data_IF_124895841810
#
_entry.id   IF_124895841810
#
_cell.length_a   1.000
_cell.length_b   1.000
_cell.length_c   1.000
_cell.angle_alpha   90.00
_cell.angle_beta   90.00
_cell.angle_gamma   90.00
#
_symmetry.space_group_name_H-M   'P 1'
#
loop_
_entity.id
_entity.type
_entity.pdbx_description
1 polymer ?
#
# COMPACT_ATOMS: atom_id res chain seq x y z
N UNK A 1 5.67 9.01 13.52
CA UNK A 1 5.49 8.00 12.14
C UNK A 1 5.11 6.69 12.50
N UNK A 2 4.14 5.70 11.72
CA UNK A 2 3.79 4.53 11.70
C UNK A 2 4.69 3.47 12.31
N UNK A 3 3.97 2.82 13.08
CA UNK A 3 4.96 1.61 13.90
C UNK A 3 4.42 0.34 13.11
N UNK A 4 4.95 -1.03 13.58
CA UNK A 4 4.45 -2.45 13.29
C UNK A 4 3.17 -2.55 14.11
N UNK A 5 3.03 -2.06 15.48
CA UNK A 5 2.07 -2.15 15.77
C UNK A 5 0.32 -1.30 15.79
N UNK A 6 0.98 -0.03 15.17
CA UNK A 6 0.08 1.05 14.66
C UNK A 6 -0.72 0.06 13.55
N UNK A 7 0.13 -0.69 12.75
CA UNK A 7 -0.22 -1.08 11.41
C UNK A 7 -1.28 -2.56 12.00
N UNK A 8 -1.03 -3.20 12.35
CA UNK A 8 -1.36 -4.66 13.40
C UNK A 8 -2.72 -3.98 13.65
N UNK A 9 -2.76 -2.82 14.71
CA UNK A 9 -3.95 -2.55 14.78
C UNK A 9 -5.13 -1.73 14.08
N UNK A 10 -4.92 -1.40 13.15
CA UNK A 10 -5.73 -0.62 11.76
C UNK A 10 -6.19 -2.27 10.76
N UNK A 11 -4.88 -2.66 10.71
CA UNK A 11 -5.80 -4.30 9.87
C UNK A 11 -6.24 -5.08 10.41
N UNK A 12 -6.12 -5.45 11.82
CA UNK A 12 -6.64 -6.90 12.59
C UNK A 12 -7.95 -6.43 13.52
N UNK A 13 -7.31 -4.99 14.29
CA UNK A 13 -8.13 -4.66 15.01
C UNK A 13 -9.24 -3.57 15.17
N UNK A 14 -9.37 -3.13 13.43
CA UNK A 14 -10.15 -2.00 13.24
C UNK A 14 -10.29 -0.77 13.53
N UNK A 15 -8.83 -0.55 13.82
CA UNK A 15 -8.59 1.03 14.35
C UNK A 15 -8.31 2.22 12.78
N UNK A 16 -9.28 3.23 12.77
CA UNK A 16 -9.65 3.81 11.85
C UNK A 16 -8.07 5.00 12.01
N UNK A 17 -7.68 5.51 10.87
CA UNK A 17 -6.77 6.52 10.65
C UNK A 17 -7.07 8.13 9.62
N UNK A 18 -6.65 8.67 10.20
CA UNK A 18 -6.50 9.84 9.69
C UNK A 18 -5.60 10.97 9.33
N UNK A 19 -5.44 11.67 8.29
CA UNK A 19 -4.68 12.36 7.31
C UNK A 19 -4.29 13.86 8.94
N UNK A 20 -3.15 13.84 9.38
CA UNK A 20 -2.79 15.09 9.70
C UNK A 20 -2.61 16.47 8.61
N UNK A 21 -3.15 17.99 9.33
CA UNK A 21 -2.96 18.89 8.48
C UNK A 21 -1.51 18.99 7.94
N UNK A 22 -0.91 18.82 8.92
CA UNK A 22 0.89 18.96 8.78
C UNK A 22 0.84 17.66 7.07
N UNK A 23 0.15 16.46 7.32
CA UNK A 23 0.15 15.49 6.55
C UNK A 23 -0.40 16.33 4.90
N UNK A 24 -1.56 16.81 4.87
CA UNK A 24 -2.07 17.39 3.90
C UNK A 24 -0.93 18.44 3.50
N UNK A 25 -0.91 19.21 4.25
CA UNK A 25 -0.05 20.69 3.45
C UNK A 25 1.34 19.89 3.01
N UNK A 26 2.11 19.16 3.37
CA UNK A 26 2.80 18.41 3.01
C UNK A 26 2.84 17.78 1.49
N UNK A 27 1.14 17.42 1.01
CA UNK A 27 0.85 16.35 0.12
C UNK A 27 0.68 17.55 -1.00
N UNK A 28 -0.46 18.58 -0.65
CA UNK A 28 -0.37 20.09 -1.27
C UNK A 28 1.13 20.86 -1.86
N UNK A 29 1.99 20.63 -1.10
CA UNK A 29 3.09 21.47 -1.39
C UNK A 29 3.99 20.64 -2.36
N UNK A 30 3.86 19.33 -2.60
CA UNK A 30 4.79 18.32 -3.35
C UNK A 30 3.75 18.14 -4.48
N UNK A 31 2.08 18.21 -4.48
CA UNK A 31 1.90 18.65 -5.71
C UNK A 31 1.71 20.07 -6.35
N UNK A 32 2.07 21.01 -6.12
CA UNK A 32 1.93 22.75 -6.27
C UNK A 32 3.75 22.40 -6.87
N UNK A 33 5.02 21.69 -6.56
CA UNK A 33 6.25 21.66 -7.55
C UNK A 33 5.81 20.88 -8.75
N UNK A 34 5.16 19.84 -8.69
CA UNK A 34 4.92 19.36 -10.08
C UNK A 34 4.00 19.64 -11.26
N UNK A 35 2.58 20.41 -10.49
CA UNK A 35 2.01 21.20 -11.20
C UNK A 35 2.99 22.38 -12.24
N UNK A 36 4.28 23.02 -11.30
CA UNK A 36 4.87 23.92 -11.58
C UNK A 36 5.89 23.68 -12.90
N UNK A 37 6.68 22.22 -12.87
CA UNK A 37 7.09 21.88 -13.86
C UNK A 37 6.68 21.87 -14.92
N UNK A 38 5.70 20.62 -14.65
CA UNK A 38 4.59 21.00 -15.79
C UNK A 38 3.85 21.91 -16.77
N UNK A 39 3.76 23.23 -16.21
CA UNK A 39 3.33 24.25 -16.69
C UNK A 39 4.66 24.77 -17.75
N UNK A 40 6.19 24.57 -17.53
CA UNK A 40 7.13 25.05 -18.02
C UNK A 40 7.57 24.03 -18.89
N UNK A 41 6.97 22.51 -18.99
CA UNK A 41 7.29 21.80 -20.24
C UNK A 41 8.56 21.25 -19.64
N UNK A 42 9.12 20.93 -18.08
CA UNK A 42 9.92 19.83 -18.15
C UNK A 42 9.78 18.66 -18.39
N UNK A 43 10.77 18.06 -18.91
CA UNK A 43 11.04 16.78 -19.15
C UNK A 43 10.94 15.84 -17.53
N UNK A 44 9.87 15.55 -17.31
CA UNK A 44 9.56 14.65 -16.10
C UNK A 44 9.83 12.79 -16.03
N UNK A 45 10.52 12.26 -15.98
CA UNK A 45 9.92 10.56 -15.84
C UNK A 45 8.42 10.22 -15.27
N UNK A 46 7.72 9.51 -16.39
CA UNK A 46 6.74 8.68 -15.75
C UNK A 46 5.61 9.96 -15.58
N UNK A 47 5.90 10.99 -15.96
CA UNK A 47 4.58 11.99 -16.18
C UNK A 47 4.83 13.02 -17.51
N UNK A 48 6.08 13.19 -18.09
CA UNK A 48 6.04 13.59 -19.58
C UNK A 48 6.77 12.73 -20.31
N UNK A 49 7.14 11.70 -19.26
CA UNK A 49 7.85 10.53 -20.55
C UNK A 49 7.08 9.07 -20.27
N UNK A 50 6.93 8.19 -21.10
CA UNK A 50 6.93 6.75 -20.92
C UNK A 50 7.66 6.00 -19.47
N UNK A 51 7.37 4.54 -19.17
CA UNK A 51 8.08 4.28 -17.93
C UNK A 51 8.77 2.50 -18.90
N UNK A 52 10.08 2.49 -18.30
CA UNK A 52 10.83 1.42 -18.37
C UNK A 52 11.53 1.77 -19.56
N UNK A 53 11.25 0.46 -20.56
CA UNK A 53 12.02 0.73 -21.87
C UNK A 53 11.58 2.23 -22.78
N UNK A 54 10.30 3.30 -22.08
CA UNK A 54 9.89 3.88 -22.98
C UNK A 54 10.33 5.14 -22.24
N UNK A 55 10.99 5.12 -21.17
CA UNK A 55 11.68 6.16 -20.50
C UNK A 55 11.99 7.39 -21.07
N UNK A 56 12.77 6.94 -21.97
CA UNK A 56 12.99 8.38 -23.27
C UNK A 56 12.10 8.79 -24.39
N UNK A 57 11.07 8.50 -24.33
CA UNK A 57 9.83 8.57 -25.14
C UNK A 57 9.24 10.07 -24.51
N UNK A 58 8.74 11.20 -25.33
CA UNK A 58 8.43 11.99 -24.91
C UNK A 58 6.67 11.69 -24.76
N UNK A 59 5.76 12.08 -23.75
CA UNK A 59 4.71 12.22 -24.01
C UNK A 59 4.04 13.41 -24.55
N UNK A 60 2.94 13.48 -25.17
CA UNK A 60 1.99 14.80 -25.69
C UNK A 60 1.19 15.01 -24.51
N UNK A 61 1.12 16.15 -24.01
CA UNK A 61 0.00 17.00 -22.91
C UNK A 61 -1.15 16.23 -23.08
N UNK A 62 -1.61 15.86 -23.92
CA UNK A 62 -3.41 15.22 -24.23
C UNK A 62 -3.11 13.58 -23.96
N UNK A 63 -1.91 13.28 -23.83
CA UNK A 63 -1.43 11.85 -23.72
C UNK A 63 -1.74 11.17 -22.29
N UNK A 64 -1.19 12.36 -21.37
CA UNK A 64 -0.38 12.25 -20.09
C UNK A 64 -1.67 11.74 -19.40
N UNK A 65 -3.21 11.89 -19.39
CA UNK A 65 -4.09 11.62 -18.59
C UNK A 65 -4.26 9.96 -19.33
N UNK A 66 -4.40 9.16 -20.51
CA UNK A 66 -4.36 7.84 -20.77
C UNK A 66 -3.37 7.59 -20.24
N UNK A 67 -2.25 7.92 -20.42
CA UNK A 67 -0.73 7.37 -19.74
C UNK A 67 -0.91 6.45 -18.40
N UNK A 68 -1.57 7.32 -17.50
CA UNK A 68 -2.15 7.06 -16.14
C UNK A 68 -2.74 5.97 -15.77
N UNK A 69 -3.80 5.76 -16.63
CA UNK A 69 -4.86 5.12 -16.36
C UNK A 69 -4.28 3.71 -17.19
N UNK A 70 -3.85 3.97 -18.23
CA UNK A 70 -2.95 2.66 -19.08
C UNK A 70 -1.63 2.13 -17.98
N UNK A 71 -1.28 2.42 -17.40
CA UNK A 71 0.31 2.23 -15.82
C UNK A 71 -0.55 1.36 -15.81
N UNK A 72 -2.01 1.44 -15.15
CA UNK A 72 -2.44 0.63 -13.77
C UNK A 72 -3.68 -0.55 -14.77
N UNK A 73 -3.52 -0.34 -15.74
CA UNK A 73 -4.52 -1.31 -16.62
C UNK A 73 -3.19 -2.97 -17.05
N UNK A 74 -1.86 -2.22 -17.73
CA UNK A 74 -1.29 -2.81 -18.35
C UNK A 74 -0.66 -3.87 -16.98
N UNK A 75 -0.02 -2.99 -15.75
CA UNK A 75 0.31 -3.87 -14.70
C UNK A 75 -0.20 -4.92 -14.14
N UNK A 76 -1.82 -4.84 -13.79
CA UNK A 76 -2.79 -5.55 -13.37
C UNK A 76 -2.49 -6.93 -14.22
N UNK A 77 -1.26 -7.35 -14.10
CA UNK A 77 -0.83 -8.66 -14.61
C UNK A 77 -0.87 -10.03 -13.98
N UNK A 78 -1.10 -10.00 -12.48
CA UNK A 78 -1.16 -10.97 -11.63
C UNK A 78 -2.06 -12.03 -11.40
N UNK A 79 -1.52 -13.20 -11.15
CA UNK A 79 -2.26 -14.41 -11.11
C UNK A 79 -2.23 -15.53 -9.63
N UNK A 80 -3.45 -16.04 -9.67
CA UNK A 80 -3.42 -17.40 -8.55
C UNK A 80 -4.55 -16.89 -7.33
N UNK A 81 -3.74 -17.42 -6.02
CA UNK A 81 -5.02 -16.90 -5.17
C UNK A 81 -5.07 -15.39 -5.00
N UNK A 82 -5.74 -14.97 -3.94
CA UNK A 82 -5.61 -13.45 -3.92
C UNK A 82 -5.06 -13.35 -2.58
N UNK A 83 -4.38 -12.56 -1.96
CA UNK A 83 -4.02 -11.79 -1.15
C UNK A 83 -4.41 -11.97 -0.24
N UNK A 84 -4.31 -12.36 1.40
CA UNK A 84 -5.05 -11.83 2.46
C UNK A 84 -5.24 -10.58 2.53
N UNK A 85 -6.68 -10.44 2.95
CA UNK A 85 -7.28 -8.81 3.04
C UNK A 85 -6.21 -7.75 4.00
N UNK A 86 -5.97 -8.64 5.07
CA UNK A 86 -5.00 -7.65 6.26
C UNK A 86 -3.92 -7.23 5.31
N UNK A 87 -2.97 -8.27 5.02
CA UNK A 87 -2.28 -7.25 3.70
C UNK A 87 -2.75 -6.55 2.87
N UNK A 88 -3.62 -6.28 2.23
CA UNK A 88 -4.13 -5.48 1.17
C UNK A 88 -4.04 -4.02 1.68
N UNK A 89 -5.00 -4.28 2.71
CA UNK A 89 -5.41 -3.24 3.77
C UNK A 89 -4.29 -2.81 4.69
N UNK A 90 -3.07 -3.35 4.72
CA UNK A 90 -1.70 -2.45 5.28
C UNK A 90 -1.32 -2.02 4.09
N UNK A 91 -1.19 -2.59 2.98
CA UNK A 91 -0.12 -1.85 1.97
C UNK A 91 -1.32 -1.07 1.75
N UNK A 92 -2.17 -0.97 1.94
CA UNK A 92 -2.92 0.72 1.18
C UNK A 92 -2.48 1.81 2.54
N UNK A 93 -2.70 1.39 3.60
CA UNK A 93 -2.50 2.03 5.13
C UNK A 93 -0.66 2.88 4.68
N UNK A 94 -0.02 1.81 4.68
CA UNK A 94 1.64 2.32 4.42
C UNK A 94 1.55 2.97 3.36
N UNK A 95 1.02 2.88 2.02
CA UNK A 95 1.18 3.56 1.07
C UNK A 95 0.25 5.13 1.33
N UNK A 96 -0.65 4.79 2.01
CA UNK A 96 -1.28 6.70 2.41
C UNK A 96 -0.19 7.39 3.32
N UNK A 97 0.45 6.47 4.55
CA UNK A 97 1.51 6.81 5.03
C UNK A 97 2.74 7.43 4.36
N UNK A 98 3.29 6.69 3.18
CA UNK A 98 4.21 7.54 2.25
C UNK A 98 4.13 8.86 1.38
N UNK A 99 2.53 8.56 1.10
CA UNK A 99 2.04 10.19 0.48
C UNK A 99 2.07 10.99 1.41
N UNK A 100 1.49 10.94 2.89
CA UNK A 100 1.95 12.03 3.97
C UNK A 100 2.90 12.40 4.10
N UNK A 101 3.91 12.13 3.30
CA UNK A 101 5.53 12.64 3.76
C UNK A 101 5.75 13.33 2.54
N UNK A 102 5.22 13.68 1.81
CA UNK A 102 5.08 14.52 0.47
C UNK A 102 6.34 14.44 -0.79
N UNK A 103 6.90 13.07 -0.91
CA UNK A 103 7.28 12.84 -2.25
C UNK A 103 6.70 12.30 -3.01
N UNK A 104 5.52 11.96 -3.13
CA UNK A 104 4.88 11.38 -4.49
C UNK A 104 4.55 12.69 -5.62
N UNK A 105 4.13 13.58 -4.77
CA UNK A 105 3.41 14.87 -5.54
C UNK A 105 2.17 14.37 -6.02
N UNK A 106 1.06 12.80 -5.34
CA UNK A 106 0.40 12.77 -5.66
C UNK A 106 -1.07 14.01 -5.77
N UNK A 107 -2.32 13.87 -5.99
CA UNK A 107 -3.06 14.87 -5.47
C UNK A 107 -4.11 14.40 -4.15
N UNK A 108 -4.45 15.36 -3.71
CA UNK A 108 -4.86 15.52 -2.42
C UNK A 108 -6.34 14.15 -2.22
N UNK A 109 -7.26 14.61 -3.72
CA UNK A 109 -8.68 13.62 -3.69
C UNK A 109 -7.72 12.12 -3.35
N UNK A 110 -7.03 11.33 -3.65
CA UNK A 110 -7.02 10.41 -4.35
C UNK A 110 -6.22 10.06 -2.67
N UNK A 111 -5.56 10.78 -2.05
CA UNK A 111 -5.24 10.67 -0.49
C UNK A 111 -6.61 10.44 0.35
N UNK A 112 -7.35 11.41 0.25
CA UNK A 112 -8.26 11.51 1.18
C UNK A 112 -9.38 10.43 0.78
N UNK A 113 -9.86 10.04 -0.53
CA UNK A 113 -10.26 8.37 -1.27
C UNK A 113 -9.74 7.56 -0.08
N UNK A 114 -8.57 7.53 -0.49
CA UNK A 114 -7.89 6.24 0.42
C UNK A 114 -8.10 6.14 1.21
N UNK A 115 -7.86 7.36 2.61
CA UNK A 115 -8.05 6.89 3.65
C UNK A 115 -9.69 6.41 3.72
N UNK A 116 -10.72 6.78 3.00
CA UNK A 116 -12.07 6.31 3.52
C UNK A 116 -12.22 5.55 3.11
N UNK A 117 -11.45 4.51 2.40
CA UNK A 117 -11.58 3.22 1.83
C UNK A 117 -10.97 2.36 2.92
N UNK A 118 -9.74 2.68 3.31
CA UNK A 118 -9.38 2.07 4.65
C UNK A 118 -9.75 1.75 5.61
N UNK A 119 -10.81 3.45 5.73
CA UNK A 119 -11.55 3.56 7.36
C UNK A 119 -13.05 2.42 7.15
N UNK A 120 -13.24 2.32 5.50
CA UNK A 120 -14.34 1.26 5.26
C UNK A 120 -13.84 -0.17 5.07
N UNK A 121 -13.02 -0.10 5.18
CA UNK A 121 -12.21 -1.77 5.37
C UNK A 121 -12.69 -2.21 3.74
N UNK A 122 -12.18 -1.59 3.08
CA UNK A 122 -12.60 -1.75 1.39
C UNK A 122 -11.05 -2.64 1.18
N UNK A 123 -11.33 -3.58 0.65
CA UNK A 123 -9.80 -4.81 0.41
C UNK A 123 -10.08 -4.98 -1.41
N UNK A 124 -9.12 -4.45 -2.30
CA UNK A 124 -9.03 -4.73 -3.60
C UNK A 124 -8.80 -6.22 -3.79
N UNK A 125 -9.51 -6.71 -4.53
CA UNK A 125 -8.52 -8.23 -5.19
C UNK A 125 -7.52 -8.26 -5.77
N UNK A 126 -6.78 -8.49 -4.91
CA UNK A 126 -4.99 -8.63 -5.36
C UNK A 126 -4.51 -10.22 -5.78
N UNK A 127 -4.06 -10.78 -6.59
CA UNK A 127 -3.59 -11.50 -6.99
C UNK A 127 -2.71 -12.07 -6.56
N UNK A 128 -1.71 -13.09 -5.63
CA UNK A 128 -0.91 -13.12 -4.84
C UNK A 128 0.85 -13.14 -5.86
N UNK A 129 0.61 -13.77 -6.99
CA UNK A 129 1.54 -13.96 -7.97
C UNK A 129 1.83 -12.91 -9.02
N UNK A 130 2.89 -12.23 -9.28
CA UNK A 130 3.29 -11.14 -10.37
C UNK A 130 4.15 -9.97 -10.37
N UNK A 131 4.50 -10.17 -8.95
CA UNK A 131 5.42 -8.74 -8.60
C UNK A 131 6.89 -9.52 -8.21
N UNK A 132 7.96 -8.89 -8.86
CA UNK A 132 9.41 -8.97 -8.79
C UNK A 132 9.88 -8.40 -7.53
N UNK A 133 9.57 -7.68 -7.09
CA UNK A 133 10.01 -7.42 -5.97
C UNK A 133 11.19 -6.07 -6.03
N UNK A 134 11.80 -6.36 -7.31
CA UNK A 134 13.13 -5.14 -7.18
C UNK A 134 12.90 -4.10 -7.34
N UNK A 135 11.83 -3.29 -7.42
CA UNK A 135 11.79 -2.12 -7.97
C UNK A 135 10.49 -1.54 -7.64
N UNK A 136 9.71 -1.73 -7.02
CA UNK A 136 8.20 -1.87 -6.35
C UNK A 136 7.70 -3.04 -6.94
N UNK A 137 6.44 -2.94 -5.69
CA UNK A 137 5.11 -3.92 -6.04
C UNK A 137 4.09 -3.57 -7.23
N UNK A 138 4.41 -3.18 -8.22
CA UNK A 138 4.02 -2.40 -9.62
C UNK A 138 2.39 -3.33 -9.28
N UNK A 139 2.48 -4.65 -10.01
CA UNK A 139 1.62 -5.47 -10.15
C UNK A 139 0.51 -5.61 -9.21
N UNK A 140 0.86 -5.58 -7.82
CA UNK A 140 -0.26 -6.03 -6.77
C UNK A 140 -0.79 -4.60 -6.60
N UNK A 141 -0.14 -3.31 -6.52
CA UNK A 141 0.24 -1.96 -6.53
C UNK A 141 -1.23 -1.62 -7.36
N UNK A 142 -1.08 -2.07 -8.93
CA UNK A 142 -1.85 -1.90 -10.43
C UNK A 142 -3.57 -2.04 -9.43
N UNK A 143 -3.52 -3.30 -8.96
CA UNK A 143 -4.90 -3.85 -8.65
C UNK A 143 -5.07 -3.25 -7.55
N UNK A 144 -4.22 -2.79 -6.73
CA UNK A 144 -5.03 -1.89 -5.57
C UNK A 144 -5.82 -0.41 -6.08
N UNK A 145 -4.82 -0.05 -7.19
CA UNK A 145 -5.44 1.45 -7.66
C UNK A 145 -6.56 1.07 -8.79
N UNK A 146 -6.65 -0.26 -8.88
CA UNK A 146 -7.83 0.23 -10.29
C UNK A 146 -8.70 0.99 -9.20
N UNK A 147 -9.43 0.21 -7.96
CA UNK A 147 -10.76 0.75 -7.39
C UNK A 147 -10.60 2.21 -7.62
N UNK A 148 -9.56 3.14 -7.87
CA UNK A 148 -9.81 4.44 -7.65
C UNK A 148 -10.26 5.46 -9.14
N UNK A 149 -10.34 4.33 -9.97
CA UNK A 149 -10.69 4.70 -11.71
C UNK A 149 -11.88 4.00 -11.62
N UNK A 150 -12.73 3.47 -10.33
CA UNK A 150 -13.61 2.36 -10.48
C UNK A 150 -13.69 0.85 -11.13
N UNK A 151 -12.75 0.70 -11.24
CA UNK A 151 -12.47 -0.58 -12.06
C UNK A 151 -11.87 -1.76 -11.26
N UNK A 152 -12.08 -3.13 -11.38
CA UNK A 152 -11.51 -4.18 -10.73
C UNK A 152 -12.66 -4.55 -9.75
N UNK A 153 -12.18 -5.92 -8.73
CA UNK A 153 -13.22 -5.89 -7.85
C UNK A 153 -13.13 -5.92 -6.04
N UNK A 154 -13.26 -5.34 -5.44
CA UNK A 154 -12.88 -5.10 -4.22
C UNK A 154 -13.75 -5.88 -3.03
N UNK A 155 -13.44 -6.28 -1.82
CA UNK A 155 -14.60 -6.55 -0.73
C UNK A 155 -14.77 -5.27 -0.14
N UNK A 156 -16.43 -5.54 0.64
CA UNK A 156 -16.81 -4.28 1.58
C UNK A 156 -17.84 -5.05 2.19
N UNK A 157 -17.58 -5.66 3.52
CA UNK A 157 -18.29 -6.13 4.55
C UNK A 157 -18.30 -7.76 4.35
N UNK A 158 -16.97 -8.21 3.69
CA UNK A 158 -17.44 -10.01 3.05
C UNK A 158 -18.21 -10.31 2.15
N UNK A 159 -18.00 -9.18 1.31
CA UNK A 159 -19.58 -9.13 -0.12
C UNK A 159 -18.03 -8.35 -0.99
N UNK A 160 -17.77 -9.44 -2.49
CA UNK A 160 -17.16 -9.05 -3.72
C UNK A 160 -18.04 -8.33 -3.99
N UNK A 161 -17.48 -7.40 -4.58
CA UNK A 161 -18.45 -6.34 -5.56
C UNK A 161 -17.42 -5.84 -6.54
N UNK A 162 -18.12 -5.35 -7.72
CA UNK A 162 -17.22 -4.62 -8.93
C UNK A 162 -16.53 -3.13 -7.81
N UNK A 163 -15.89 -2.52 -7.83
CA UNK A 163 -15.23 -1.50 -7.80
C UNK A 163 -15.80 -0.19 -7.44
N UNK A 164 -16.62 0.20 -8.90
CA UNK A 164 -17.72 1.12 -9.31
C UNK A 164 -19.36 1.06 -8.14
N UNK A 165 -19.44 -0.25 -8.16
CA UNK A 165 -20.59 -0.10 -7.17
C UNK A 165 -19.84 0.05 -5.57
N UNK A 166 -18.48 -0.12 -5.30
CA UNK A 166 -18.34 -0.08 -3.82
C UNK A 166 -18.45 1.38 -3.67
N UNK A 167 -17.85 2.08 -4.81
CA UNK A 167 -17.66 3.78 -4.68
C UNK A 167 -19.08 4.48 -4.82
N UNK A 168 -20.29 3.88 -5.81
CA UNK A 168 -21.44 4.37 -5.16
C UNK A 168 -22.08 3.80 -4.04
N UNK A 169 -22.05 2.67 -3.52
CA UNK A 169 -22.27 2.67 -2.00
C UNK A 169 -21.27 3.49 -0.94
N UNK A 170 -20.25 3.84 -0.79
CA UNK A 170 -19.89 4.83 -0.12
C UNK A 170 -19.87 6.51 -0.23
N UNK A 171 -20.56 6.89 -1.22
CA UNK A 171 -20.73 7.81 -1.96
C UNK A 171 -19.33 8.65 -2.46
N UNK A 172 -18.81 7.62 -2.80
CA UNK A 172 -17.60 8.44 -3.72
C UNK A 172 -17.41 8.10 -5.21
N UNK A 173 -17.10 8.93 -5.83
CA UNK A 173 -17.00 8.75 -7.55
C UNK A 173 -15.52 8.16 -8.35
N UNK A 174 -15.48 7.33 -9.68
CA UNK A 174 -14.64 7.31 -9.64
C UNK A 174 -13.53 8.90 -10.02
N UNK A 175 -11.92 8.34 -9.73
CA UNK A 175 -11.03 9.41 -10.14
C UNK A 175 -10.47 9.79 -11.45
N UNK A 176 -10.62 10.44 -12.39
CA UNK A 176 -9.82 10.79 -13.63
C UNK A 176 -8.69 11.15 -13.11
N UNK A 177 -7.62 9.99 -13.25
CA UNK A 177 -6.13 10.40 -13.24
C UNK A 177 -5.67 11.53 -13.80
N UNK A 178 -4.87 12.30 -13.36
CA UNK A 178 -4.03 13.40 -13.90
C UNK A 178 -2.50 13.00 -13.82
N UNK A 179 -1.81 13.62 -14.61
CA UNK A 179 -0.12 13.53 -14.78
C UNK A 179 0.54 13.43 -13.20
N UNK A 180 0.63 11.77 -13.33
CA UNK A 180 2.16 11.73 -12.07
C UNK A 180 0.92 10.72 -10.90
N UNK A 181 0.03 10.90 -11.23
CA UNK A 181 -0.85 10.01 -10.55
C UNK A 181 -1.22 8.63 -10.50
N UNK A 182 -1.16 7.98 -11.60
CA UNK A 182 -1.29 6.15 -11.98
C UNK A 182 -0.01 5.75 -10.78
N UNK A 183 1.12 6.55 -12.12
CA UNK A 183 2.54 5.71 -11.43
C UNK A 183 2.98 5.86 -9.95
N UNK A 184 2.56 7.32 -9.08
CA UNK A 184 2.51 7.71 -7.56
C UNK A 184 1.73 6.52 -7.09
N UNK A 185 0.65 5.85 -7.52
CA UNK A 185 -0.37 4.56 -6.91
C UNK A 185 0.54 3.33 -6.87
N UNK A 186 1.00 2.91 -8.03
CA UNK A 186 1.40 1.73 -8.20
C UNK A 186 3.17 1.49 -7.74
N UNK A 187 3.73 2.59 -7.83
CA UNK A 187 5.13 2.61 -7.72
C UNK A 187 5.55 2.94 -6.04
N UNK A 188 5.91 1.64 -5.25
CA UNK A 188 6.28 1.69 -4.29
C UNK A 188 6.36 0.37 -3.74
N UNK A 189 6.89 -0.30 -2.44
CA UNK A 189 6.84 -1.41 -1.79
C UNK A 189 6.25 -1.72 -0.57
N UNK A 190 4.64 -1.28 -0.57
CA UNK A 190 3.95 -1.26 -0.06
C UNK A 190 2.96 -2.82 0.30
N UNK A 191 3.24 -3.52 -0.42
CA UNK A 191 2.38 -5.20 -0.24
C UNK A 191 3.52 -5.89 0.52
N UNK A 192 5.24 -5.66 0.03
CA UNK A 192 5.93 -6.73 0.74
C UNK A 192 6.06 -5.44 1.70
N UNK A 193 6.41 -4.60 2.16
CA UNK A 193 6.36 -4.02 3.30
C UNK A 193 5.16 -4.28 4.44
N UNK A 194 3.54 -4.47 3.86
CA UNK A 194 2.87 -4.87 4.42
C UNK A 194 3.07 -6.61 5.47
N UNK A 195 3.30 -7.28 4.47
CA UNK A 195 3.86 -9.03 4.56
C UNK A 195 4.97 -8.68 5.65
N UNK A 196 5.87 -8.10 5.14
CA UNK A 196 7.38 -8.07 6.51
C UNK A 196 6.33 -7.29 7.89
N UNK A 197 5.84 -6.49 7.87
CA UNK A 197 5.61 -5.94 9.45
C UNK A 197 4.57 -6.68 9.77
N UNK A 198 3.65 -8.07 9.28
CA UNK A 198 2.50 -8.86 9.70
C UNK A 198 3.29 -10.18 10.06
N UNK A 199 4.33 -10.68 9.10
CA UNK A 199 5.44 -11.47 9.39
C UNK A 199 6.12 -10.79 10.71
N UNK A 200 6.47 -10.38 10.55
CA UNK A 200 7.68 -10.05 12.13
C UNK A 200 6.85 -10.02 13.28
N UNK A 201 5.61 -9.03 13.24
CA UNK A 201 4.79 -9.14 14.44
C UNK A 201 4.24 -10.59 15.06
N UNK A 202 3.90 -11.49 14.11
CA UNK A 202 3.49 -12.82 14.63
C UNK A 202 5.02 -13.80 14.75
N UNK A 203 5.89 -13.54 14.30
CA UNK A 203 7.06 -14.20 14.85
C UNK A 203 7.60 -14.04 15.88
N UNK A 204 7.13 -12.50 16.60
CA UNK A 204 7.79 -12.50 17.86
C UNK A 204 6.62 -12.68 18.96
N UNK A 205 5.60 -12.84 18.50
CA UNK A 205 3.94 -13.71 19.41
C UNK A 205 4.54 -14.98 19.21
N UNK A 206 5.17 -16.13 18.20
CA UNK A 206 5.43 -17.28 18.10
C UNK A 206 6.90 -17.49 19.14
N UNK A 207 7.93 -16.99 19.09
CA UNK A 207 8.82 -17.05 20.00
C UNK A 207 8.53 -16.51 21.13
N UNK A 208 7.94 -15.59 21.56
CA UNK A 208 7.47 -15.48 23.11
C UNK A 208 6.71 -16.66 23.37
N UNK A 209 5.71 -17.08 22.70
CA UNK A 209 4.68 -18.48 23.10
C UNK A 209 5.70 -19.57 23.00
N UNK A 210 6.83 -19.52 22.29
CA UNK A 210 7.57 -20.63 22.58
C UNK A 210 8.35 -20.91 23.79
N UNK A 211 9.00 -19.67 24.09
CA UNK A 211 9.97 -19.08 24.91
C UNK A 211 8.83 -19.96 26.31
N UNK A 212 8.08 -19.41 26.83
CA UNK A 212 7.12 -19.81 27.87
C UNK A 212 6.52 -21.20 27.49
N UNK A 213 6.34 -21.83 26.90
CA UNK A 213 6.14 -23.19 26.32
C UNK A 213 7.54 -24.08 26.75
N UNK A 214 8.85 -23.89 26.79
CA UNK A 214 9.79 -24.39 26.99
C UNK A 214 9.66 -24.31 28.73
N UNK A 215 9.40 -23.03 29.32
CA UNK A 215 9.74 -23.05 30.53
C UNK A 215 8.41 -23.83 31.37
N UNK A 216 7.75 -24.23 30.72
CA UNK A 216 6.36 -24.85 31.11
C UNK A 216 7.31 -26.17 30.96
N UNK A 217 7.81 -26.86 30.46
CA UNK A 217 8.45 -28.14 29.79
C UNK A 217 9.14 -28.51 30.62
N UNK A 218 10.57 -27.42 30.62
CA UNK A 218 11.56 -27.30 31.83
C UNK A 218 10.96 -27.91 33.32
N UNK A 219 10.07 -26.57 33.65
CA UNK A 219 9.18 -27.26 35.40
C UNK A 219 8.99 -28.62 35.36
N UNK A 220 8.18 -28.61 34.36
CA UNK A 220 7.69 -30.19 34.28
C UNK A 220 8.48 -31.56 34.48
N UNK A 221 9.39 -31.38 33.86
CA UNK A 221 10.52 -32.32 33.89
C UNK A 221 11.80 -32.13 34.63
N UNK A 222 11.77 -31.51 35.70
CA UNK A 222 12.67 -31.29 36.35
C UNK A 222 13.68 -31.02 35.88
N UNK A 223 13.92 -29.85 34.72
CA UNK A 223 15.03 -29.79 33.96
C UNK A 223 16.10 -29.06 34.21
N UNK A 224 17.13 -29.34 34.11
CA UNK A 224 18.67 -28.44 34.83
C UNK A 224 18.47 -26.48 33.79
N UNK A 225 18.43 -25.60 35.09
CA UNK A 225 18.30 -24.62 34.61
C UNK A 225 19.60 -23.61 34.56
N UNK A 226 20.64 -24.57 34.98
CA UNK A 226 21.91 -24.08 34.51
C UNK A 226 22.76 -23.21 33.62
N UNK A 227 22.22 -24.13 32.51
CA UNK A 227 22.59 -23.78 31.10
C UNK A 227 21.98 -22.58 31.15
N UNK A 228 20.67 -21.82 31.14
CA UNK A 228 20.49 -20.39 31.07
C UNK A 228 21.39 -19.49 31.91
N UNK A 229 22.03 -19.71 32.78
CA UNK A 229 22.62 -19.24 33.75
C UNK A 229 23.31 -17.65 33.03
N UNK A 230 23.53 -16.51 33.43
CA UNK A 230 24.07 -15.54 32.77
C UNK A 230 25.23 -15.59 32.74
N UNK A 231 26.07 -16.67 33.37
CA UNK A 231 27.98 -16.63 32.81
C UNK A 231 27.88 -17.77 31.48
N UNK A 232 26.76 -18.03 31.07
CA UNK A 232 27.20 -18.74 29.76
C UNK A 232 26.09 -18.26 28.64
N UNK A 233 25.42 -17.13 29.11
CA UNK A 233 24.58 -16.39 28.62
C UNK A 233 25.34 -15.20 27.97
N UNK A 234 26.45 -14.85 28.96
CA UNK A 234 27.12 -13.31 28.68
C UNK A 234 28.12 -13.76 27.38
#
# INVERSE_FOLDING_TARGET
>A
SLTISDLITITRSGRSVKISDAGKNRIKEARRIIDEKLEKNEIIYGISTGFGKLANTVISPSEREILQKNIIQSHSIGFGPNLPDEIVLGAMVIELNSFCRGGSGIRIEITEMLEQLINKRVTPLVPSIGSLGASGDLSPLAYIARIFIGEGKAKLNNEILDSSEILLRLNLSPIELKAKDGISLINGTHVLTSYAAHTVFDAFNVLGNSVLAIGLILEAFEGNIDAFSSFIMN
#
